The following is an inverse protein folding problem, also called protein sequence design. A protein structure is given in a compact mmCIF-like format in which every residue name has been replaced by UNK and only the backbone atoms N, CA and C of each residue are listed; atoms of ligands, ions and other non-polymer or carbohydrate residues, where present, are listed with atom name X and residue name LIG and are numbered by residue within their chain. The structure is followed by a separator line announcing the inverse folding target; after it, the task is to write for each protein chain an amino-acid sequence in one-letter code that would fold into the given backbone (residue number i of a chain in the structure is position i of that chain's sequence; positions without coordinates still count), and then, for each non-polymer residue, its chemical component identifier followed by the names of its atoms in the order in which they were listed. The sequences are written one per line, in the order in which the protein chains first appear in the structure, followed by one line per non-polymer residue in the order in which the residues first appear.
data_IF_162908918957
#
_entry.id   IF_162908918957
#
_cell.length_a   1.000
_cell.length_b   1.000
_cell.length_c   1.000
_cell.angle_alpha   90.00
_cell.angle_beta   90.00
_cell.angle_gamma   90.00
#
_symmetry.space_group_name_H-M   'P 1'
#
loop_
_entity.id
_entity.type
_entity.pdbx_description
1 polymer ?
#
# COMPACT_ATOMS: atom_id res chain seq x y z
N UNK A 1 9.31 -12.29 16.31
CA UNK A 1 10.50 -11.54 16.00
C UNK A 1 10.53 -11.09 14.47
N UNK A 2 9.52 -10.24 14.16
CA UNK A 2 9.86 -9.97 12.37
C UNK A 2 9.32 -8.43 12.89
N UNK A 3 9.37 -7.60 13.93
CA UNK A 3 8.70 -6.95 14.31
C UNK A 3 8.61 -5.33 13.13
N UNK A 4 9.12 -5.16 12.60
CA UNK A 4 9.36 -3.78 11.21
C UNK A 4 9.06 -4.22 10.10
N UNK A 5 9.42 -5.41 9.74
CA UNK A 5 9.47 -5.85 8.51
C UNK A 5 7.62 -6.78 7.53
N UNK A 6 7.64 -7.28 9.66
CA UNK A 6 5.86 -7.58 9.32
C UNK A 6 4.89 -6.50 9.20
N UNK A 7 5.50 -5.72 9.96
CA UNK A 7 4.67 -4.31 10.33
C UNK A 7 4.52 -3.22 9.08
N UNK A 8 5.83 -3.37 7.95
CA UNK A 8 5.79 -2.88 6.84
C UNK A 8 5.01 -3.69 5.64
N UNK A 9 4.79 -5.03 5.93
CA UNK A 9 3.85 -6.02 5.40
C UNK A 9 2.42 -5.51 5.28
N UNK A 10 2.32 -5.34 6.96
CA UNK A 10 0.74 -5.50 6.80
C UNK A 10 0.10 -3.92 6.93
N UNK A 11 0.75 -2.80 6.91
CA UNK A 11 0.79 -1.11 6.10
C UNK A 11 0.41 -1.36 4.27
N UNK A 12 1.06 -2.09 4.09
CA UNK A 12 0.87 -1.86 2.51
C UNK A 12 -0.14 -2.70 2.31
N UNK A 13 -0.48 -4.14 3.19
CA UNK A 13 -1.55 -5.02 2.47
C UNK A 13 -2.79 -3.83 3.13
N UNK A 14 -2.90 -3.46 4.24
CA UNK A 14 -4.27 -2.26 4.54
C UNK A 14 -4.44 -1.36 4.13
N UNK A 15 -2.87 -0.49 3.54
CA UNK A 15 -3.28 0.79 2.11
C UNK A 15 -4.02 -0.15 0.94
N UNK A 16 -3.42 -0.87 0.49
CA UNK A 16 -4.12 -1.61 -0.22
C UNK A 16 -5.49 -2.30 -0.40
N UNK A 17 -6.13 -2.60 0.68
CA UNK A 17 -7.28 -2.99 1.30
C UNK A 17 -7.86 -1.47 0.88
N UNK A 18 -7.60 -0.61 1.59
CA UNK A 18 -8.37 0.44 1.97
C UNK A 18 -8.43 1.10 0.57
N UNK A 19 -7.32 1.33 -0.53
CA UNK A 19 -7.61 1.86 -1.95
C UNK A 19 -8.89 1.15 -2.69
N UNK A 20 -8.54 -0.20 -2.19
CA UNK A 20 -9.58 -0.92 -3.03
C UNK A 20 -11.41 -0.81 -2.63
N UNK A 21 -11.03 -0.37 -1.52
CA UNK A 21 -12.51 -0.02 -1.19
C UNK A 21 -13.14 1.39 -1.30
N UNK A 22 -11.98 2.13 -1.65
CA UNK A 22 -13.05 3.72 -1.64
C UNK A 22 -13.05 4.00 -3.00
N UNK A 23 -11.84 3.23 -3.83
CA UNK A 23 -12.41 3.05 -5.30
C UNK A 23 -13.98 2.30 -5.68
N UNK A 24 -14.02 1.03 -5.09
CA UNK A 24 -15.59 0.31 -5.09
C UNK A 24 -16.15 1.61 -4.25
N UNK A 25 -16.20 2.26 -3.49
CA UNK A 25 -16.83 3.26 -3.19
C UNK A 25 -17.71 4.82 -3.69
N UNK A 26 -16.75 4.70 -4.75
CA UNK A 26 -16.29 5.85 -5.42
C UNK A 26 -15.93 7.51 -4.69
N UNK A 27 -15.65 6.48 -3.88
CA UNK A 27 -15.14 7.84 -2.75
C UNK A 27 -13.65 8.49 -3.18
N UNK A 28 -13.86 9.77 -3.88
CA UNK A 28 -12.52 10.56 -4.52
C UNK A 28 -11.32 10.51 -3.45
N UNK A 29 -12.55 11.18 -2.40
CA UNK A 29 -11.64 11.82 -1.46
C UNK A 29 -10.43 10.50 -0.58
N UNK A 30 -11.41 9.80 0.23
CA UNK A 30 -10.76 8.66 0.59
C UNK A 30 -9.42 7.65 -0.58
N UNK A 31 -9.96 7.59 -2.13
CA UNK A 31 -9.39 7.26 -3.22
C UNK A 31 -8.21 7.82 -2.69
N UNK A 32 -7.66 9.43 -2.68
CA UNK A 32 -6.73 10.46 -3.22
C UNK A 32 -6.11 10.13 -1.49
N UNK A 33 -6.54 9.80 -0.21
CA UNK A 33 -5.71 9.26 1.08
C UNK A 33 -5.36 7.93 1.31
N UNK A 34 -6.02 7.09 0.54
CA UNK A 34 -5.52 5.77 0.16
C UNK A 34 -4.48 5.62 -0.28
N UNK A 35 -4.36 6.19 -1.65
CA UNK A 35 -2.87 6.42 -2.82
C UNK A 35 -1.77 6.94 -2.10
N UNK A 36 -1.92 7.88 -1.46
CA UNK A 36 -1.16 8.53 -0.50
C UNK A 36 -0.19 7.73 0.32
N UNK A 37 -0.93 7.17 1.07
CA UNK A 37 -0.50 6.09 2.21
C UNK A 37 0.02 4.63 1.71
N UNK A 38 -0.16 4.33 0.70
CA UNK A 38 0.11 3.46 0.15
C UNK A 38 1.45 3.77 -0.66
N UNK A 39 1.57 4.92 -1.21
CA UNK A 39 3.15 5.52 -1.71
C UNK A 39 3.66 5.84 -0.96
N UNK A 40 3.41 5.98 0.91
CA UNK A 40 4.40 6.03 1.70
C UNK A 40 4.86 4.83 2.00
N UNK A 41 3.93 3.71 2.31
CA UNK A 41 4.58 2.62 2.67
C UNK A 41 5.29 2.11 2.03
N UNK A 42 5.17 1.94 0.62
CA UNK A 42 6.10 1.24 -0.23
C UNK A 42 7.10 2.03 -0.46
N UNK A 43 7.31 3.58 -0.31
CA UNK A 43 8.67 4.63 -0.62
C UNK A 43 9.57 3.78 1.16
N UNK A 44 8.54 3.51 2.14
CA UNK A 44 9.26 2.81 3.53
C UNK A 44 10.18 1.53 2.96
N UNK A 45 9.11 0.76 2.24
CA UNK A 45 9.38 -0.68 2.37
C UNK A 45 11.23 -0.52 0.63
N UNK A 46 11.01 0.05 -0.08
CA UNK A 46 11.85 0.38 -1.10
C UNK A 46 12.76 0.99 -0.42
N UNK A 47 13.21 2.01 0.82
CA UNK A 47 14.06 2.95 1.73
C UNK A 47 14.65 1.61 2.31
N UNK A 48 14.12 0.65 2.81
CA UNK A 48 14.77 -0.67 4.01
C UNK A 48 14.78 -1.75 3.21
N UNK A 49 14.65 -1.72 1.58
CA UNK A 49 15.17 -3.15 0.43
C UNK A 49 14.10 -4.32 0.91
N UNK A 50 12.66 -4.02 1.51
CA UNK A 50 12.10 -4.52 2.25
C UNK A 50 10.91 -5.09 0.75
N UNK A 51 10.94 -6.62 0.04
CA UNK A 51 10.46 -6.84 -0.96
C UNK A 51 8.69 -7.05 -0.37
N UNK A 52 7.83 -6.24 -0.96
CA UNK A 52 6.58 -6.21 -0.49
C UNK A 52 5.80 -6.88 -1.36
N UNK A 53 5.93 -7.13 -2.44
CA UNK A 53 5.43 -7.85 -3.59
C UNK A 53 4.55 -6.76 -4.87
N UNK A 54 4.86 -6.95 -6.23
CA UNK A 54 3.97 -5.81 -6.63
C UNK A 54 2.55 -6.17 -6.42
N UNK A 55 1.98 -5.16 -6.64
CA UNK A 55 1.10 -5.15 -7.26
C UNK A 55 0.46 -5.78 -8.81
N UNK A 56 0.69 -6.10 -9.54
CA UNK A 56 0.40 -6.75 -10.92
C UNK A 56 0.03 -5.33 -11.55
N UNK A 57 0.09 -4.33 -11.08
CA UNK A 57 -0.26 -2.94 -12.24
C UNK A 57 1.24 -2.41 -13.14
N UNK A 58 1.93 -3.26 -13.67
CA UNK A 58 2.55 -2.93 -14.90
C UNK A 58 1.29 -3.29 -16.06
N UNK A 59 1.08 -2.48 -16.72
CA UNK A 59 -0.01 -2.42 -18.07
C UNK A 59 1.12 -2.56 -19.43
N UNK A 60 1.58 -4.01 -20.20
CA UNK A 60 2.19 -4.10 -20.89
C UNK A 60 1.02 -3.90 -22.21
#
# INVERSE_FOLDING_TARGET
MGGFTEAVHERVREARAALSQALAAEDAYETAVAQDELDDALWVAQRHGIDVGADAADEG
#
